data_IF_715501784742
#
_entry.id   IF_715501784742
#
_cell.length_a   1.000
_cell.length_b   1.000
_cell.length_c   1.000
_cell.angle_alpha   90.00
_cell.angle_beta   90.00
_cell.angle_gamma   90.00
#
_symmetry.space_group_name_H-M   'P 1'
#
loop_
_entity.id
_entity.type
_entity.pdbx_description
1 polymer ?
#
# COMPACT_ATOMS: atom_id res chain seq x y z
N UNK A 1 6.17 -6.83 -2.32
CA UNK A 1 4.86 -7.27 -1.09
C UNK A 1 3.26 -7.27 -2.13
N UNK A 2 2.81 -8.28 -1.57
CA UNK A 2 1.26 -7.91 -2.62
C UNK A 2 0.37 -7.33 -2.15
N UNK A 3 -0.86 -6.96 -2.35
CA UNK A 3 -1.80 -5.63 -2.01
C UNK A 3 -2.69 -6.17 -0.73
N UNK A 4 -2.54 -7.62 -0.76
CA UNK A 4 -3.40 -8.45 0.45
C UNK A 4 -2.39 -8.52 1.83
N UNK A 5 -1.10 -8.64 1.68
CA UNK A 5 -0.01 -8.37 2.54
C UNK A 5 0.17 -6.78 3.71
N UNK A 6 0.30 -6.07 2.49
CA UNK A 6 -0.21 -4.65 2.69
C UNK A 6 -1.49 -4.40 3.73
N UNK A 7 -2.70 -4.65 3.33
CA UNK A 7 -3.68 -4.92 3.48
C UNK A 7 -4.27 -5.09 5.46
N UNK A 8 -3.44 -6.71 5.53
CA UNK A 8 -3.45 -7.24 6.47
C UNK A 8 -2.67 -6.54 7.69
N UNK A 9 -1.11 -5.82 7.26
CA UNK A 9 -0.38 -5.37 7.94
C UNK A 9 -1.07 -3.79 8.81
N UNK A 10 -2.05 -3.25 7.87
CA UNK A 10 -2.38 -2.01 7.40
C UNK A 10 -3.42 -2.13 8.63
N UNK A 11 -4.24 -3.17 9.08
CA UNK A 11 -5.43 -3.40 9.80
C UNK A 11 -4.92 -3.58 11.31
N UNK A 12 -4.07 -4.09 11.03
CA UNK A 12 -3.28 -4.00 13.00
C UNK A 12 -2.31 -3.09 13.33
N UNK A 13 -2.96 -1.75 12.78
CA UNK A 13 -2.11 -0.38 12.67
C UNK A 13 -0.67 -0.03 12.33
N UNK A 14 -0.28 -1.04 11.45
CA UNK A 14 0.82 -0.51 10.53
C UNK A 14 0.70 0.55 10.01
N UNK A 15 1.35 1.65 10.43
CA UNK A 15 1.23 2.41 9.23
C UNK A 15 2.46 3.13 8.27
N UNK A 16 4.10 2.10 8.92
CA UNK A 16 5.45 2.77 8.20
C UNK A 16 5.54 1.62 6.99
N UNK A 17 5.46 1.92 5.87
CA UNK A 17 5.79 0.93 4.39
C UNK A 17 6.80 1.59 3.88
N UNK A 18 7.69 1.97 4.42
CA UNK A 18 8.80 3.04 3.85
C UNK A 18 9.48 1.78 2.78
N UNK A 19 10.08 2.32 1.20
CA UNK A 19 10.92 1.70 0.88
C UNK A 19 9.94 0.38 0.37
N UNK A 20 8.65 -0.24 0.57
CA UNK A 20 7.94 -1.31 0.21
C UNK A 20 8.00 -1.31 -1.41
N UNK A 21 7.88 -2.73 -2.05
CA UNK A 21 7.56 -2.98 -3.26
C UNK A 21 6.35 -3.34 -3.65
N UNK A 22 5.58 -2.48 -4.45
CA UNK A 22 4.11 -2.52 -4.43
C UNK A 22 3.92 -2.35 -5.98
N UNK A 23 4.85 -3.02 -6.69
CA UNK A 23 5.05 -2.90 -8.04
C UNK A 23 3.35 -3.97 -8.62
N UNK A 24 2.57 -3.66 -9.42
CA UNK A 24 0.97 -3.97 -10.24
C UNK A 24 0.24 -4.48 -9.05
N UNK A 25 0.38 -3.36 -7.11
CA UNK A 25 -0.59 -3.82 -6.60
C UNK A 25 -1.84 -3.04 -7.13
N UNK A 26 -3.00 -4.09 -6.24
CA UNK A 26 -4.29 -3.31 -7.08
C UNK A 26 -4.65 -2.79 -5.25
N UNK A 27 -4.85 -1.90 -5.08
CA UNK A 27 -5.08 -1.46 -3.82
C UNK A 27 -6.16 -0.26 -4.06
N UNK A 28 -7.42 -0.39 -5.25
CA UNK A 28 -7.94 0.15 -5.49
C UNK A 28 -9.09 0.63 -4.70
N UNK A 29 -9.53 1.56 -4.09
CA UNK A 29 -10.70 1.47 -2.94
C UNK A 29 -10.59 1.42 -1.66
N UNK A 30 -8.83 1.03 -1.41
CA UNK A 30 -8.88 0.56 -0.14
C UNK A 30 -8.66 2.62 1.04
N UNK A 31 -8.96 2.19 1.71
CA UNK A 31 -8.78 3.23 2.94
C UNK A 31 -7.47 2.97 3.47
N UNK A 32 -6.09 4.11 2.82
CA UNK A 32 -4.94 3.87 3.22
C UNK A 32 -4.56 5.52 3.91
N UNK A 33 -5.55 6.17 4.52
CA UNK A 33 -5.31 7.17 5.08
C UNK A 33 -4.07 7.22 6.44
N UNK A 34 -3.19 8.39 5.99
CA UNK A 34 -1.87 8.37 6.91
C UNK A 34 -0.66 7.02 6.54
N UNK A 35 -1.13 5.95 5.75
CA UNK A 35 -0.03 5.48 5.53
C UNK A 35 1.08 6.05 5.13
N UNK A 36 2.25 5.94 5.13
CA UNK A 36 3.64 6.01 4.81
C UNK A 36 4.12 5.68 4.15
N UNK A 37 4.04 5.88 2.70
CA UNK A 37 4.29 5.02 1.47
C UNK A 37 5.66 5.62 0.93
N UNK A 38 6.63 6.39 1.61
CA UNK A 38 8.31 7.19 1.08
C UNK A 38 8.91 6.16 0.53
N UNK A 39 8.97 6.17 -0.20
CA UNK A 39 10.11 5.47 -1.14
C UNK A 39 9.87 4.16 -1.50
N UNK A 40 8.02 4.10 -1.41
CA UNK A 40 7.90 2.48 -2.35
C UNK A 40 7.86 2.85 -3.78
N UNK A 41 8.10 1.83 -4.23
CA UNK A 41 7.74 1.47 -5.56
C UNK A 41 6.29 1.16 -6.05
N UNK A 42 5.95 1.92 -6.59
CA UNK A 42 4.16 1.90 -6.72
C UNK A 42 4.37 1.36 -8.51
N UNK A 43 5.00 1.36 -9.40
CA UNK A 43 4.70 0.86 -10.65
C UNK A 43 3.57 -0.02 -11.25
N UNK A 44 2.83 1.13 -11.86
CA UNK A 44 1.84 -0.32 -12.67
C UNK A 44 0.75 -0.61 -10.89
N UNK A 45 0.73 0.53 -10.06
CA UNK A 45 -0.18 -0.04 -8.83
C UNK A 45 -1.54 0.99 -9.16
N UNK A 46 -2.64 0.44 -9.14
CA UNK A 46 -4.11 0.39 -9.01
C UNK A 46 -4.09 1.51 -7.96
N UNK A 47 -4.16 2.71 -7.42
CA UNK A 47 -4.17 3.75 -6.30
C UNK A 47 -5.57 4.64 -6.90
N UNK A 48 -6.77 4.00 -7.72
CA UNK A 48 -7.89 4.69 -7.65
C UNK A 48 -9.03 4.49 -6.37
N UNK A 49 -8.91 5.64 -6.07
CA UNK A 49 -9.88 5.78 -4.55
C UNK A 49 -9.16 5.78 -3.79
N UNK A 50 -7.60 5.12 -3.69
CA UNK A 50 -7.08 5.07 -2.30
C UNK A 50 -7.19 6.54 -1.51
#
# INVERSE_FOLDING_TARGET
MKANELIKRYAVRERDFRKVNLNEANLREVDLREINLSQAILNLADLTKC
#
